data_IF_778398844955
#
_entry.id   IF_778398844955
#
_cell.length_a   1.000
_cell.length_b   1.000
_cell.length_c   1.000
_cell.angle_alpha   90.00
_cell.angle_beta   90.00
_cell.angle_gamma   90.00
#
_symmetry.space_group_name_H-M   'P 1'
#
loop_
_entity.id
_entity.type
_entity.pdbx_description
1 polymer ?
#
# COMPACT_ATOMS: atom_id res chain seq x y z
N UNK A 1 -28.10 -1.65 18.66
CA UNK A 1 -27.10 -2.66 17.41
C UNK A 1 -25.66 -2.44 17.86
N UNK A 2 -25.37 -3.74 17.87
CA UNK A 2 -23.76 -4.02 17.87
C UNK A 2 -22.61 -4.03 17.12
N UNK A 3 -21.64 -3.62 17.33
CA UNK A 3 -20.82 -3.57 15.97
C UNK A 3 -20.53 -5.22 15.81
N UNK A 4 -20.37 -6.09 14.50
CA UNK A 4 -20.31 -7.13 14.48
C UNK A 4 -18.34 -7.47 14.49
N UNK A 5 -18.44 -8.30 15.66
CA UNK A 5 -16.79 -8.42 16.15
C UNK A 5 -16.27 -9.14 15.10
N UNK A 6 -15.28 -8.02 14.27
CA UNK A 6 -14.43 -9.48 13.62
C UNK A 6 -12.71 -8.88 13.93
N UNK A 7 -12.21 -8.07 14.87
CA UNK A 7 -11.40 -7.82 14.75
C UNK A 7 -10.86 -7.85 16.13
N UNK A 8 -9.60 -8.54 16.53
CA UNK A 8 -9.40 -8.81 17.74
C UNK A 8 -8.61 -7.41 18.24
N UNK A 9 -9.35 -6.79 19.00
CA UNK A 9 -9.16 -4.92 19.45
C UNK A 9 -8.02 -5.22 20.84
N UNK A 10 -7.03 -3.92 20.72
CA UNK A 10 -6.57 -3.59 21.93
C UNK A 10 -7.55 -2.97 22.32
N UNK A 11 -7.41 -3.04 24.17
CA UNK A 11 -8.48 -2.36 24.67
C UNK A 11 -7.82 -0.25 25.07
N UNK A 12 -7.44 0.13 23.60
CA UNK A 12 -7.00 1.49 23.84
C UNK A 12 -8.38 2.35 23.06
N UNK A 13 -8.71 3.40 23.63
CA UNK A 13 -9.27 4.17 22.58
C UNK A 13 -8.67 5.33 21.96
N UNK A 14 -7.95 5.50 20.73
CA UNK A 14 -7.34 6.64 20.50
C UNK A 14 -8.29 8.01 19.74
N UNK A 15 -7.76 9.05 20.78
CA UNK A 15 -8.83 10.16 20.19
C UNK A 15 -7.71 11.38 19.88
N UNK A 16 -6.64 11.18 19.36
CA UNK A 16 -6.04 12.48 18.79
C UNK A 16 -4.93 12.21 18.44
N UNK A 17 -4.35 12.06 17.24
CA UNK A 17 -2.69 12.11 16.55
C UNK A 17 -2.35 13.86 15.86
N UNK A 18 -1.02 13.76 15.97
CA UNK A 18 -0.47 14.22 15.45
C UNK A 18 1.17 13.89 15.04
N UNK A 19 1.63 14.50 13.80
CA UNK A 19 2.58 13.93 13.15
C UNK A 19 3.02 12.24 13.37
N UNK A 20 4.02 11.76 13.33
CA UNK A 20 3.77 10.19 14.32
C UNK A 20 3.23 10.04 15.32
N UNK A 21 2.69 10.48 16.43
CA UNK A 21 2.29 10.09 17.42
C UNK A 21 0.90 10.50 17.90
N UNK A 22 0.27 9.44 18.33
CA UNK A 22 -1.30 9.49 18.69
C UNK A 22 -0.84 9.52 20.54
N UNK A 23 -2.47 9.84 21.03
CA UNK A 23 -3.15 10.39 22.07
C UNK A 23 -4.21 8.84 22.31
N UNK A 24 -4.19 8.22 23.34
CA UNK A 24 -5.69 7.43 24.26
C UNK A 24 -6.41 8.69 25.37
N UNK A 25 -7.41 8.58 25.41
CA UNK A 25 -8.53 9.05 25.93
C UNK A 25 -8.14 9.19 27.55
N UNK A 26 -7.08 8.76 27.44
CA UNK A 26 -6.33 8.79 29.07
C UNK A 26 -5.51 9.95 29.20
N UNK A 27 -5.20 10.70 27.72
CA UNK A 27 -3.66 11.04 27.54
C UNK A 27 -2.43 10.36 27.38
N UNK A 28 -2.36 9.23 27.36
CA UNK A 28 -1.05 8.70 26.95
C UNK A 28 -0.99 8.63 25.86
N UNK A 29 0.54 8.88 25.73
CA UNK A 29 1.16 8.99 24.19
C UNK A 29 1.77 8.48 23.62
N UNK A 30 1.48 7.83 22.43
CA UNK A 30 2.32 6.41 21.74
C UNK A 30 2.55 7.04 20.19
N UNK A 31 3.86 6.52 19.68
CA UNK A 31 4.62 6.33 18.79
C UNK A 31 4.33 5.59 18.11
N UNK A 32 3.51 6.03 16.95
CA UNK A 32 2.83 5.26 15.79
C UNK A 32 3.64 4.97 14.48
N UNK A 33 4.33 3.38 15.38
CA UNK A 33 5.21 3.09 14.13
C UNK A 33 4.38 2.15 13.05
N UNK A 34 3.29 2.05 12.96
CA UNK A 34 2.50 1.56 12.52
C UNK A 34 1.48 1.96 11.05
N UNK A 35 1.39 3.50 11.37
CA UNK A 35 0.59 4.19 10.35
C UNK A 35 -0.78 3.82 10.31
N UNK A 36 -1.78 2.90 10.49
CA UNK A 36 -3.16 2.30 10.52
C UNK A 36 -3.04 1.33 9.59
N UNK A 37 -1.93 0.64 9.34
CA UNK A 37 -1.52 -0.08 8.47
C UNK A 37 -1.12 0.40 7.07
N UNK A 38 -0.02 1.66 7.28
CA UNK A 38 0.63 2.43 6.47
C UNK A 38 -0.30 3.50 5.23
N UNK A 39 -1.27 3.44 5.81
CA UNK A 39 -2.41 4.46 5.73
C UNK A 39 -2.15 5.95 5.69
N UNK A 40 -1.67 6.05 6.91
CA UNK A 40 -0.83 7.55 7.37
C UNK A 40 0.59 7.86 6.55
N UNK A 41 0.57 8.62 5.99
CA UNK A 41 1.66 8.79 5.14
C UNK A 41 1.90 10.45 5.45
N UNK A 42 1.59 11.37 5.38
CA UNK A 42 2.24 12.74 5.56
C UNK A 42 2.40 12.96 7.18
N UNK A 43 1.59 12.08 8.10
CA UNK A 43 1.51 12.32 9.29
C UNK A 43 0.15 12.48 9.92
N UNK A 44 -0.17 11.82 10.92
CA UNK A 44 -1.68 12.96 11.69
C UNK A 44 -1.71 14.14 11.71
N UNK A 45 -3.11 14.56 11.39
CA UNK A 45 -3.72 16.42 11.64
C UNK A 45 -2.40 17.04 11.11
N UNK A 46 -2.01 16.71 9.69
CA UNK A 46 -1.18 17.89 9.35
C UNK A 46 -2.08 19.41 8.67
N UNK A 47 -1.10 20.37 9.02
CA UNK A 47 -1.76 21.60 9.10
C UNK A 47 -2.49 21.97 7.78
N UNK A 48 -2.04 21.52 6.95
CA UNK A 48 -2.01 21.64 5.17
C UNK A 48 -3.10 21.14 4.89
N UNK A 49 -3.08 20.15 5.33
CA UNK A 49 -4.19 18.53 5.15
C UNK A 49 -5.41 19.17 5.55
N UNK A 50 -5.43 19.11 7.17
CA UNK A 50 -6.67 19.31 7.95
C UNK A 50 -6.93 21.20 7.27
N UNK A 51 -6.35 21.86 6.62
CA UNK A 51 -6.94 23.32 6.25
C UNK A 51 -7.85 22.81 4.61
N UNK A 52 -7.42 22.40 3.73
CA UNK A 52 -7.49 21.75 2.50
C UNK A 52 -8.70 20.93 2.38
N UNK A 53 -8.55 20.16 3.38
CA UNK A 53 -10.16 19.09 3.24
C UNK A 53 -10.86 20.31 4.31
N UNK A 54 -10.74 20.86 4.84
CA UNK A 54 -11.84 21.55 5.86
C UNK A 54 -12.21 22.41 5.17
N UNK A 55 -11.74 23.36 4.35
CA UNK A 55 -12.32 24.56 3.22
C UNK A 55 -13.33 23.79 2.07
N UNK A 56 -12.68 22.66 1.78
CA UNK A 56 -13.54 21.71 0.58
C UNK A 56 -14.86 21.54 1.12
N UNK A 57 -14.68 20.51 2.50
CA UNK A 57 -15.63 20.14 3.01
C UNK A 57 -17.21 21.36 3.25
N UNK A 58 -16.76 22.82 3.89
CA UNK A 58 -16.85 24.36 3.92
C UNK A 58 -17.95 24.56 2.67
N UNK A 59 -16.95 24.01 1.52
CA UNK A 59 -17.68 24.49 0.11
C UNK A 59 -18.71 23.38 -1.02
N UNK A 60 -17.78 22.48 -0.76
CA UNK A 60 -18.66 21.17 -1.88
C UNK A 60 -17.68 19.71 -1.27
N UNK A 61 -19.00 18.98 -0.52
CA UNK A 61 -18.04 17.72 -0.44
C UNK A 61 -17.79 16.82 -1.34
N UNK A 62 -19.30 16.62 -2.37
CA UNK A 62 -19.12 15.47 -3.28
C UNK A 62 -20.46 15.69 -4.60
N UNK A 63 -20.24 15.69 -5.21
CA UNK A 63 -21.19 15.83 -6.79
C UNK A 63 -20.90 14.54 -7.38
N UNK A 64 -21.90 14.30 -8.32
CA UNK A 64 -21.65 13.02 -9.50
C UNK A 64 -20.73 13.13 -10.54
N UNK A 65 -19.99 11.91 -10.75
CA UNK A 65 -18.71 11.84 -11.82
C UNK A 65 -19.95 11.71 -13.24
N UNK A 66 -20.99 12.47 -13.11
CA UNK A 66 -21.80 13.33 -14.24
C UNK A 66 -21.30 14.74 -15.15
N UNK A 67 -20.79 15.00 -14.24
CA UNK A 67 -19.99 16.42 -14.46
C UNK A 67 -18.99 16.40 -14.27
N UNK A 68 -18.08 17.35 -14.94
CA UNK A 68 -16.31 18.25 -15.04
C UNK A 68 -16.57 18.36 -13.57
N UNK A 69 -15.40 17.55 -12.73
CA UNK A 69 -14.23 17.68 -11.30
C UNK A 69 -13.16 18.22 -11.75
N UNK A 70 -12.83 19.68 -12.00
CA UNK A 70 -11.16 19.68 -12.19
C UNK A 70 -10.60 18.89 -11.34
N UNK A 71 -10.90 19.16 -9.84
CA UNK A 71 -10.05 18.57 -8.80
C UNK A 71 -9.44 17.43 -9.40
N UNK A 72 -10.20 16.39 -10.02
CA UNK A 72 -9.90 14.92 -10.65
C UNK A 72 -8.47 15.33 -11.67
N UNK A 73 -8.91 16.07 -12.66
CA UNK A 73 -7.99 16.43 -13.29
C UNK A 73 -7.22 17.05 -12.65
N UNK A 74 -6.66 17.57 -11.74
CA UNK A 74 -5.38 18.14 -10.88
C UNK A 74 -4.91 16.99 -10.04
N UNK A 75 -5.27 16.44 -9.44
CA UNK A 75 -5.07 15.05 -9.11
C UNK A 75 -4.37 13.98 -9.96
N UNK A 76 -4.89 13.85 -11.16
CA UNK A 76 -4.12 12.92 -12.44
C UNK A 76 -3.12 13.82 -12.97
N UNK A 77 -2.93 14.78 -13.17
CA UNK A 77 -1.48 16.17 -13.75
C UNK A 77 -0.74 15.81 -12.30
N UNK A 78 -1.26 16.39 -11.26
CA UNK A 78 0.20 16.09 -10.26
C UNK A 78 0.55 14.77 -10.02
N UNK A 79 -0.63 13.52 -9.68
CA UNK A 79 0.13 12.54 -9.58
C UNK A 79 1.34 11.58 -10.83
N UNK A 80 0.67 12.08 -11.96
CA UNK A 80 1.63 11.69 -13.20
C UNK A 80 3.42 11.96 -13.01
N UNK A 81 2.81 13.82 -13.11
CA UNK A 81 4.22 14.30 -12.94
C UNK A 81 5.24 13.94 -12.05
N UNK A 82 4.82 13.80 -10.70
CA UNK A 82 5.39 13.31 -9.44
C UNK A 82 5.86 11.81 -9.50
N UNK A 83 4.93 10.94 -9.86
CA UNK A 83 5.59 9.65 -9.41
C UNK A 83 6.22 9.20 -11.43
N UNK A 84 6.17 10.37 -12.28
CA UNK A 84 6.50 9.94 -13.70
C UNK A 84 5.91 8.95 -14.46
N UNK A 85 4.63 9.02 -14.19
CA UNK A 85 3.90 8.31 -15.15
C UNK A 85 2.37 9.37 -15.59
N UNK A 86 3.36 10.63 -16.31
CA UNK A 86 2.28 11.65 -17.24
C UNK A 86 1.99 11.52 -18.38
N UNK A 87 2.45 10.26 -18.94
CA UNK A 87 1.61 9.41 -19.89
C UNK A 87 0.18 8.76 -19.58
N UNK A 88 0.11 8.48 -18.25
CA UNK A 88 -1.21 7.51 -18.20
C UNK A 88 -1.98 7.96 -17.58
N UNK A 89 -3.05 7.31 -17.93
CA UNK A 89 -4.72 7.63 -17.51
C UNK A 89 -4.78 7.37 -16.16
N UNK A 90 -5.71 8.50 -15.27
CA UNK A 90 -6.20 8.16 -13.71
C UNK A 90 -7.67 7.58 -13.67
N UNK A 91 -7.85 6.58 -12.67
CA UNK A 91 -9.32 6.16 -12.62
C UNK A 91 -9.63 6.27 -10.99
N UNK A 92 -10.35 6.49 -10.84
CA UNK A 92 -10.61 7.25 -9.25
C UNK A 92 -11.26 6.29 -8.70
N UNK A 93 -11.39 5.89 -7.05
CA UNK A 93 -12.63 4.87 -6.61
C UNK A 93 -11.67 5.14 -4.93
N UNK A 94 -12.49 4.46 -4.29
CA UNK A 94 -12.51 4.48 -2.75
C UNK A 94 -11.64 3.52 -1.83
N UNK A 95 -11.18 2.41 -2.70
CA UNK A 95 -10.34 1.28 -1.72
C UNK A 95 -9.36 0.67 -2.56
N UNK A 96 -8.12 0.20 -2.14
CA UNK A 96 -7.39 -0.75 -2.89
C UNK A 96 -7.92 -1.93 -3.33
N UNK A 97 -8.87 -2.58 -2.46
CA UNK A 97 -9.54 -3.57 -3.05
C UNK A 97 -10.53 -3.10 -4.45
N UNK A 98 -11.24 -2.24 -4.22
CA UNK A 98 -11.89 -1.55 -5.70
C UNK A 98 -10.76 -1.26 -6.80
N UNK A 99 -9.52 -0.74 -6.40
CA UNK A 99 -8.54 -0.75 -7.30
C UNK A 99 -7.88 -2.21 -8.36
N UNK A 100 -7.98 -3.18 -7.27
CA UNK A 100 -7.39 -4.35 -8.23
C UNK A 100 -8.42 -5.30 -8.70
N UNK A 101 -9.69 -4.90 -8.34
CA UNK A 101 -11.10 -5.35 -9.23
C UNK A 101 -10.95 -4.39 -10.37
N UNK A 102 -11.08 -3.32 -10.30
CA UNK A 102 -11.34 -2.77 -11.77
C UNK A 102 -9.82 -2.95 -12.62
N UNK A 103 -8.51 -3.19 -11.92
CA UNK A 103 -7.03 -3.46 -12.54
C UNK A 103 -7.26 -4.95 -13.37
N UNK A 104 -7.86 -5.86 -12.37
CA UNK A 104 -8.03 -7.29 -13.09
C UNK A 104 -9.07 -6.99 -14.10
N UNK A 105 -10.59 -6.22 -14.13
CA UNK A 105 -11.40 -6.40 -14.91
C UNK A 105 -11.45 -5.63 -16.12
N UNK A 106 -10.28 -4.62 -16.01
CA UNK A 106 -10.19 -4.53 -17.42
C UNK A 106 -8.91 -4.75 -18.44
N UNK A 107 -8.32 -5.54 -17.39
CA UNK A 107 -6.91 -6.45 -18.17
C UNK A 107 -7.68 -7.65 -18.77
N UNK A 108 -8.38 -8.19 -18.25
CA UNK A 108 -9.87 -8.94 -18.51
C UNK A 108 -10.56 -8.67 -19.87
N UNK A 109 -10.77 -7.53 -20.36
CA UNK A 109 -11.66 -6.83 -21.09
C UNK A 109 -10.60 -6.67 -22.52
N UNK A 110 -8.76 -6.41 -21.86
CA UNK A 110 -8.23 -6.10 -23.12
C UNK A 110 -8.24 -7.30 -23.67
N UNK A 111 -7.30 -8.11 -23.02
CA UNK A 111 -7.36 -9.94 -23.90
C UNK A 111 -8.13 -10.67 -23.90
N UNK A 112 -9.45 -10.60 -23.17
CA UNK A 112 -10.10 -11.91 -23.22
C UNK A 112 -10.29 -12.78 -22.78
N UNK A 113 -9.08 -12.81 -21.71
CA UNK A 113 -8.97 -14.27 -21.15
C UNK A 113 -9.71 -14.18 -19.41
N UNK A 114 -9.45 -15.43 -18.66
CA UNK A 114 -9.21 -15.05 -17.49
C UNK A 114 -8.67 -15.91 -16.14
N UNK A 115 -7.37 -16.48 -16.78
CA UNK A 115 -6.51 -16.67 -15.46
C UNK A 115 -5.74 -15.70 -14.53
N UNK A 116 -5.40 -15.41 -13.84
CA UNK A 116 -4.60 -14.75 -13.39
C UNK A 116 -3.55 -15.17 -12.73
N UNK A 117 -1.94 -14.95 -12.39
CA UNK A 117 -1.38 -15.23 -11.81
C UNK A 117 -1.05 -14.19 -10.49
N UNK A 118 -0.57 -14.75 -9.33
CA UNK A 118 -0.82 -14.13 -8.07
C UNK A 118 0.46 -14.82 -7.12
N UNK A 119 0.81 -14.37 -6.17
CA UNK A 119 2.54 -14.45 -5.24
C UNK A 119 2.13 -15.24 -4.43
N UNK A 120 2.72 -16.32 -3.78
CA UNK A 120 2.78 -17.21 -2.03
C UNK A 120 2.61 -15.64 -1.49
N UNK A 121 1.60 -15.85 -0.55
CA UNK A 121 2.00 -14.40 0.74
C UNK A 121 1.06 -13.39 0.24
N UNK A 122 0.89 -12.76 -0.83
CA UNK A 122 0.15 -11.98 -1.64
C UNK A 122 -1.04 -11.18 -0.87
N UNK A 123 -1.37 -10.29 -0.92
CA UNK A 123 -2.38 -10.07 -0.18
C UNK A 123 -2.98 -8.35 -1.06
N UNK A 124 -4.15 -8.65 -1.83
CA UNK A 124 -4.67 -7.55 -2.52
C UNK A 124 -5.74 -7.26 -2.08
N UNK A 125 -7.04 -7.60 -1.73
CA UNK A 125 -8.21 -7.13 -1.03
C UNK A 125 -8.43 -8.08 -0.16
N UNK A 126 -10.65 -8.15 0.15
CA UNK A 126 -11.45 -8.68 0.49
C UNK A 126 -12.37 -9.13 -0.69
N UNK A 127 -12.73 -8.05 -1.22
CA UNK A 127 -14.08 -8.48 -2.31
C UNK A 127 -13.64 -9.49 -3.52
N UNK A 128 -14.70 -9.69 -3.79
CA UNK A 128 -14.33 -11.08 -4.88
C UNK A 128 -13.25 -11.29 -5.43
N UNK A 129 -12.89 -10.85 -7.02
CA UNK A 129 -11.22 -11.14 -7.33
C UNK A 129 -10.31 -11.01 -6.26
N UNK A 130 -10.75 -9.68 -6.03
CA UNK A 130 -8.87 -9.13 -4.68
C UNK A 130 -8.75 -10.37 -4.07
N UNK A 131 -10.20 -10.72 -3.48
CA UNK A 131 -9.64 -11.89 -2.12
C UNK A 131 -9.18 -13.02 -2.53
N UNK A 132 -9.86 -13.49 -4.50
CA UNK A 132 -9.04 -14.77 -5.20
C UNK A 132 -7.83 -14.79 -5.36
N UNK A 133 -6.96 -13.29 -5.56
CA UNK A 133 -5.96 -13.32 -5.95
C UNK A 133 -5.04 -12.89 -4.42
N UNK A 134 -5.77 -12.89 -3.27
CA UNK A 134 -4.69 -13.10 -2.27
C UNK A 134 -5.01 -14.53 -1.34
N UNK A 135 -3.54 -14.68 -0.98
CA UNK A 135 -3.26 -16.16 -1.16
C UNK A 135 -3.00 -16.31 0.64
N UNK A 136 -4.43 -16.54 1.07
CA UNK A 136 -4.98 -16.71 2.29
C UNK A 136 -6.54 -17.58 2.13
N UNK A 137 -6.41 -19.22 2.01
CA UNK A 137 -8.04 -19.65 2.31
C UNK A 137 -8.66 -19.17 3.10
N UNK A 138 -7.79 -18.41 4.06
CA UNK A 138 -9.32 -18.33 5.37
C UNK A 138 -9.52 -17.54 5.18
N UNK A 139 -9.80 -16.25 4.26
CA UNK A 139 -10.84 -15.31 4.14
C UNK A 139 -11.50 -15.59 2.83
N UNK A 140 -11.14 -16.65 1.91
CA UNK A 140 -12.11 -16.61 0.45
C UNK A 140 -13.17 -17.69 0.87
N UNK A 141 -14.13 -16.73 0.89
CA UNK A 141 -15.61 -17.55 0.81
C UNK A 141 -15.59 -18.39 -0.72
N UNK A 142 -16.56 -19.84 -0.43
CA UNK A 142 -16.91 -20.63 -1.44
C UNK A 142 -17.26 -19.64 -2.45
N UNK A 143 -17.79 -18.51 -2.17
CA UNK A 143 -18.63 -17.55 -3.97
C UNK A 143 -17.07 -17.32 -4.45
N UNK A 144 -16.03 -16.68 -3.64
CA UNK A 144 -15.33 -16.15 -4.37
C UNK A 144 -14.10 -17.03 -4.95
N UNK A 145 -13.92 -18.41 -4.87
CA UNK A 145 -13.30 -19.43 -5.07
C UNK A 145 -13.88 -19.73 -6.47
N UNK A 146 -13.51 -18.96 -7.61
CA UNK A 146 -13.79 -19.42 -9.07
C UNK A 146 -12.79 -19.77 -9.92
N UNK A 147 -11.54 -20.34 -8.87
CA UNK A 147 -10.12 -21.19 -9.83
C UNK A 147 -9.94 -20.13 -10.88
N UNK A 148 -9.88 -19.06 -11.18
CA UNK A 148 -9.04 -18.03 -11.93
C UNK A 148 -7.77 -17.66 -11.37
N UNK A 149 -7.48 -18.43 -10.28
CA UNK A 149 -5.82 -17.77 -9.94
C UNK A 149 -4.61 -18.77 -9.86
N UNK A 150 -3.75 -18.38 -10.44
CA UNK A 150 -2.57 -19.63 -9.95
C UNK A 150 -1.75 -18.88 -9.10
N UNK A 151 -1.35 -19.36 -7.86
CA UNK A 151 -0.42 -18.63 -7.13
C UNK A 151 1.16 -19.66 -7.82
N UNK A 152 2.16 -18.67 -7.39
CA UNK A 152 3.22 -19.15 -7.79
C UNK A 152 4.61 -18.58 -6.57
N UNK A 153 5.33 -19.12 -6.35
CA UNK A 153 6.53 -18.84 -5.49
C UNK A 153 6.95 -17.30 -5.74
N UNK A 154 7.19 -16.42 -4.82
CA UNK A 154 7.95 -15.31 -5.19
C UNK A 154 9.62 -15.49 -5.97
N UNK A 155 9.83 -14.72 -6.82
CA UNK A 155 11.17 -15.07 -7.38
C UNK A 155 11.35 -16.44 -8.21
N UNK A 156 10.41 -17.06 -8.20
CA UNK A 156 10.47 -18.45 -8.93
C UNK A 156 10.25 -17.87 -10.75
N UNK A 157 11.43 -17.41 -11.54
CA UNK A 157 11.44 -16.69 -12.52
C UNK A 157 11.10 -18.30 -13.50
N UNK A 158 11.61 -19.60 -13.50
CA UNK A 158 11.06 -20.38 -14.18
C UNK A 158 10.09 -21.06 -13.94
N UNK A 159 8.93 -21.00 -12.66
CA UNK A 159 7.59 -21.46 -13.14
C UNK A 159 7.00 -20.73 -13.29
N UNK A 160 7.23 -18.78 -13.18
CA UNK A 160 6.16 -17.77 -13.67
C UNK A 160 6.68 -17.80 -15.48
N UNK A 161 7.66 -18.27 -16.08
CA UNK A 161 8.45 -18.36 -17.74
C UNK A 161 6.97 -19.58 -18.18
N UNK A 162 7.31 -20.19 -17.14
CA UNK A 162 6.43 -22.00 -17.82
C UNK A 162 5.08 -21.65 -17.87
N UNK A 163 4.25 -20.74 -16.60
CA UNK A 163 3.15 -20.57 -16.69
C UNK A 163 2.58 -19.21 -17.58
N UNK A 164 2.81 -18.25 -18.17
CA UNK A 164 2.98 -17.69 -18.73
C UNK A 164 2.88 -17.92 -20.72
N UNK A 165 3.91 -18.98 -20.59
CA UNK A 165 4.06 -19.73 -21.79
C UNK A 165 3.05 -20.28 -22.02
N UNK A 166 2.25 -20.53 -21.21
CA UNK A 166 0.37 -21.40 -21.79
C UNK A 166 -0.23 -20.17 -22.95
N UNK A 167 -0.25 -19.33 -22.83
CA UNK A 167 -0.71 -18.02 -23.67
C UNK A 167 -1.95 -17.98 -23.05
N UNK A 168 -2.63 -18.46 -21.71
CA UNK A 168 -3.83 -17.97 -21.53
C UNK A 168 -3.87 -17.47 -20.05
N UNK A 169 -2.83 -16.89 -19.72
CA UNK A 169 -3.15 -15.66 -18.61
C UNK A 169 -3.46 -14.46 -19.65
N UNK A 170 -4.32 -13.67 -17.93
CA UNK A 170 -5.06 -12.44 -18.32
C UNK A 170 -3.90 -11.57 -17.72
N UNK A 171 -3.80 -11.64 -16.54
CA UNK A 171 -3.03 -10.53 -15.90
C UNK A 171 -2.01 -11.56 -14.48
N UNK A 172 -0.88 -11.17 -14.47
CA UNK A 172 0.34 -10.91 -13.40
C UNK A 172 -0.18 -9.78 -12.52
N UNK A 173 -0.50 -10.29 -11.27
CA UNK A 173 -0.69 -8.97 -10.43
C UNK A 173 0.43 -8.95 -9.42
N UNK A 174 1.34 -8.15 -8.66
CA UNK A 174 2.53 -8.37 -7.79
C UNK A 174 2.59 -6.77 -6.71
N UNK A 175 2.72 -7.28 -6.03
CA UNK A 175 3.10 -6.18 -5.14
C UNK A 175 3.93 -5.66 -5.39
N UNK A 176 4.54 -4.06 -5.35
CA UNK A 176 5.76 -3.64 -5.51
C UNK A 176 6.97 -4.34 -4.17
N UNK A 177 6.44 -4.56 -2.73
CA UNK A 177 6.46 -4.82 -1.72
C UNK A 177 5.68 -5.47 -1.05
N UNK A 178 5.62 -7.07 -1.05
CA UNK A 178 4.53 -7.98 0.04
C UNK A 178 4.55 -7.20 1.42
N UNK A 179 3.31 -6.19 1.41
CA UNK A 179 3.49 -6.05 3.27
C UNK A 179 2.60 -6.79 3.92
N UNK A 180 1.69 -7.50 3.92
CA UNK A 180 1.10 -8.35 4.71
C UNK A 180 2.02 -9.68 4.52
N UNK A 181 2.32 -10.22 3.82
CA UNK A 181 3.69 -11.13 3.28
C UNK A 181 4.65 -11.44 3.98
N UNK A 182 5.00 -10.34 5.10
CA UNK A 182 6.26 -10.27 5.91
C UNK A 182 6.84 -9.17 5.11
N UNK A 183 6.41 -8.22 4.69
CA UNK A 183 7.79 -7.30 3.81
C UNK A 183 8.91 -8.46 2.53
N UNK A 184 8.21 -8.92 1.92
CA UNK A 184 9.19 -9.63 0.89
C UNK A 184 9.25 -8.78 0.29
N UNK A 185 10.21 -8.98 -0.79
CA UNK A 185 11.11 -8.07 -1.77
C UNK A 185 11.02 -8.89 -2.91
N UNK A 186 10.76 -8.57 -4.27
CA UNK A 186 10.97 -9.18 -5.16
C UNK A 186 12.58 -8.66 -5.76
N UNK A 187 12.90 -9.34 -6.07
CA UNK A 187 14.18 -9.25 -6.59
C UNK A 187 14.41 -8.27 -7.71
N UNK A 188 15.75 -7.71 -8.21
CA UNK A 188 15.44 -6.87 -9.36
C UNK A 188 15.03 -7.67 -10.92
N UNK A 189 16.24 -9.19 -10.15
CA UNK A 189 15.76 -10.15 -11.85
C UNK A 189 14.60 -10.79 -11.94
N UNK A 190 13.79 -11.01 -11.28
CA UNK A 190 13.13 -11.41 -11.20
C UNK A 190 12.00 -10.59 -11.60
N UNK A 191 11.81 -9.32 -11.27
CA UNK A 191 11.02 -7.85 -11.88
C UNK A 191 11.37 -7.57 -13.33
N UNK A 192 12.18 -7.82 -13.74
CA UNK A 192 12.42 -7.34 -15.34
C UNK A 192 12.86 -8.62 -15.83
N UNK A 193 12.34 -10.07 -15.45
CA UNK A 193 11.96 -11.06 -16.26
C UNK A 193 10.70 -11.17 -16.65
N UNK A 194 10.07 -10.94 -15.18
CA UNK A 194 8.74 -10.74 -14.95
C UNK A 194 8.02 -10.04 -16.43
N UNK A 195 8.19 -8.66 -16.82
CA UNK A 195 7.80 -7.42 -17.25
C UNK A 195 8.58 -8.08 -18.83
N UNK A 196 9.55 -8.74 -18.57
CA UNK A 196 10.06 -9.28 -20.76
C UNK A 196 8.80 -10.40 -20.76
N UNK A 197 8.76 -11.31 -20.05
CA UNK A 197 7.85 -12.16 -20.05
C UNK A 197 6.62 -11.68 -20.73
N UNK A 198 5.31 -11.04 -19.78
CA UNK A 198 4.63 -10.60 -19.58
C UNK A 198 4.58 -9.97 -20.83
N UNK A 199 5.66 -9.42 -21.52
CA UNK A 199 4.87 -8.42 -22.67
C UNK A 199 5.34 -9.61 -23.86
N UNK A 200 5.72 -10.60 -24.03
CA UNK A 200 6.31 -11.41 -25.42
C UNK A 200 5.00 -12.42 -25.06
N UNK A 201 3.85 -12.43 -24.00
CA UNK A 201 2.84 -13.37 -23.82
C UNK A 201 1.57 -12.14 -24.07
N UNK A 202 1.92 -11.03 -24.09
CA UNK A 202 0.48 -10.42 -24.19
C UNK A 202 -0.56 -10.70 -22.87
N UNK A 203 0.35 -10.29 -21.70
CA UNK A 203 -0.21 -10.47 -20.46
C UNK A 203 0.03 -9.06 -19.50
N UNK A 204 -1.24 -8.59 -19.38
CA UNK A 204 -1.16 -7.43 -18.68
C UNK A 204 -0.36 -7.54 -16.77
N UNK A 205 0.78 -6.56 -16.58
CA UNK A 205 1.08 -6.81 -15.83
C UNK A 205 0.70 -5.56 -14.82
N UNK A 206 -0.04 -5.77 -13.62
CA UNK A 206 -0.21 -5.11 -12.76
C UNK A 206 0.66 -5.01 -11.28
N UNK A 207 1.33 -3.95 -10.96
CA UNK A 207 1.68 -3.45 -10.23
C UNK A 207 1.25 -3.01 -9.00
N UNK A 208 0.80 -3.82 -7.59
CA UNK A 208 0.04 -3.20 -6.26
C UNK A 208 1.13 -2.39 -5.50
N UNK A 209 0.61 -1.37 -5.76
CA UNK A 209 1.18 -0.28 -4.37
C UNK A 209 0.59 0.24 -3.68
N UNK A 210 -0.54 -0.10 -3.70
CA UNK A 210 -1.32 0.32 -2.03
C UNK A 210 -0.79 0.47 -1.18
N UNK A 211 0.53 -0.57 -0.89
CA UNK A 211 0.81 -0.34 0.71
C UNK A 211 2.03 0.22 0.52
N UNK A 212 2.75 0.15 -0.73
CA UNK A 212 4.20 0.42 -0.95
C UNK A 212 4.86 1.68 -1.51
N UNK A 213 3.81 2.38 -2.23
CA UNK A 213 4.29 3.81 -3.17
C UNK A 213 3.89 4.39 -2.21
N UNK A 214 3.44 5.98 -3.14
CA UNK A 214 3.64 7.29 -1.88
C UNK A 214 4.55 7.51 -1.73
N UNK A 215 5.97 7.10 -1.49
CA UNK A 215 7.26 8.02 -0.71
C UNK A 215 7.46 6.31 0.24
N UNK A 216 6.74 5.48 0.41
CA UNK A 216 6.96 4.22 1.31
C UNK A 216 8.34 4.04 1.66
N UNK A 217 8.91 3.13 0.44
CA UNK A 217 9.53 2.82 0.03
C UNK A 217 10.93 3.31 0.12
N UNK A 218 10.79 5.04 -0.12
CA UNK A 218 12.16 5.44 -0.04
C UNK A 218 12.22 6.13 -2.14
N UNK A 219 11.24 5.92 -2.64
CA UNK A 219 10.78 6.42 -3.93
C UNK A 219 9.12 6.28 -4.06
N UNK A 220 9.05 7.08 -4.88
CA UNK A 220 7.58 7.30 -5.10
C UNK A 220 6.60 5.78 -5.27
N UNK A 221 7.26 4.64 -5.69
CA UNK A 221 6.22 3.52 -6.28
C UNK A 221 8.07 2.39 -6.03
N UNK A 222 7.46 1.65 -5.13
CA UNK A 222 8.43 0.32 -5.07
C UNK A 222 9.14 0.07 -6.26
N UNK A 223 8.49 -0.50 -7.64
CA UNK A 223 9.23 -1.27 -8.66
C UNK A 223 9.69 0.13 -9.14
N UNK A 224 10.03 0.61 -9.27
CA UNK A 224 11.08 1.90 -9.58
C UNK A 224 11.99 1.85 -9.42
N UNK A 225 12.41 0.77 -7.80
CA UNK A 225 13.80 0.26 -7.83
C UNK A 225 14.11 -0.58 -9.12
N UNK A 226 13.43 -1.53 -9.66
CA UNK A 226 13.57 -2.38 -10.47
C UNK A 226 13.63 -1.74 -11.93
N UNK A 227 13.22 -0.73 -12.46
CA UNK A 227 13.85 0.07 -13.57
C UNK A 227 12.52 -0.39 -14.44
N UNK A 228 11.68 -0.99 -14.16
CA UNK A 228 10.19 -1.26 -14.99
C UNK A 228 8.96 -0.35 -14.90
N UNK A 229 8.59 -0.73 -15.88
CA UNK A 229 7.28 0.33 -16.16
C UNK A 229 5.76 -0.94 -16.31
N UNK A 230 5.17 -0.89 -15.69
CA UNK A 230 3.89 -1.97 -14.85
C UNK A 230 2.76 -1.07 -16.65
N UNK A 231 1.74 -1.86 -16.62
CA UNK A 231 0.66 -1.87 -18.02
C UNK A 231 -0.84 -0.85 -16.90
N UNK A 232 -0.72 -1.45 -15.11
CA UNK A 232 -1.62 -0.99 -14.62
C UNK A 232 -0.97 -0.91 -13.27
N UNK A 233 -1.18 0.09 -12.66
CA UNK A 233 -0.43 0.81 -11.11
C UNK A 233 -1.81 0.78 -10.49
N UNK A 234 -1.61 0.25 -9.44
CA UNK A 234 -3.04 0.77 -8.00
C UNK A 234 -2.79 1.26 -6.98
N UNK A 235 -3.25 1.64 -6.52
CA UNK A 235 -2.75 3.11 -5.41
C UNK A 235 -3.73 3.08 -4.58
N UNK A 236 -3.85 3.39 -3.21
CA UNK A 236 -4.64 3.88 -1.95
C UNK A 236 -3.80 4.31 -0.90
N UNK A 237 -4.57 4.04 0.26
CA UNK A 237 -4.04 3.98 1.74
C UNK A 237 -3.51 5.55 1.31
N UNK A 238 -1.76 5.81 1.65
CA UNK A 238 -1.38 6.71 1.30
C UNK A 238 -1.53 8.28 0.68
N UNK A 239 -2.36 7.64 -0.69
CA UNK A 239 -2.83 8.99 -1.69
C UNK A 239 -3.69 9.54 -0.59
N UNK A 240 -4.73 9.03 0.42
CA UNK A 240 -5.75 9.61 1.33
C UNK A 240 -5.22 10.41 2.80
N UNK A 241 -4.05 9.71 2.78
CA UNK A 241 -3.36 10.19 4.54
C UNK A 241 -4.73 9.80 5.42
N UNK A 242 -5.58 8.34 5.11
CA UNK A 242 -6.78 8.20 6.28
C UNK A 242 -8.53 8.63 5.43
N UNK A 243 -8.11 9.62 4.75
CA UNK A 243 -9.47 9.51 3.62
C UNK A 243 -9.69 8.60 3.18
N UNK A 244 -10.78 7.59 2.76
CA UNK A 244 -11.08 6.61 2.22
C UNK A 244 -10.75 6.91 0.65
N UNK A 245 -9.84 6.45 -0.38
CA UNK A 245 -9.53 7.12 -1.83
C UNK A 245 -8.60 6.18 -2.09
N UNK A 246 -8.46 5.69 -3.36
CA UNK A 246 -7.99 5.02 -4.23
C UNK A 246 -8.35 5.08 -6.04
N UNK A 247 -7.02 4.87 -6.52
CA UNK A 247 -6.92 4.43 -7.82
C UNK A 247 -5.93 3.79 -9.04
N UNK A 248 -6.39 3.72 -10.24
CA UNK A 248 -5.57 2.88 -10.80
C UNK A 248 -4.98 4.12 -11.64
N UNK A 249 -3.74 3.79 -12.26
CA UNK A 249 -2.78 4.18 -13.35
C UNK A 249 -2.80 3.15 -13.97
N UNK A 250 -3.43 3.78 -15.72
CA UNK A 250 -3.46 3.32 -16.30
C UNK A 250 -2.79 3.45 -17.83
N UNK A 251 -1.99 2.65 -18.21
CA UNK A 251 -0.86 3.07 -19.64
C UNK A 251 -1.60 3.33 -20.94
N UNK A 252 -1.04 3.72 -21.86
CA UNK A 252 -1.71 4.24 -22.54
C UNK A 252 -2.37 3.37 -23.91
N UNK A 253 -2.01 2.01 -23.64
CA UNK A 253 -1.84 0.93 -24.21
C UNK A 253 -3.58 0.73 -24.23
N UNK A 254 -4.14 0.72 -23.32
CA UNK A 254 -5.82 0.89 -22.74
C UNK A 254 -6.73 1.70 -23.50
N UNK A 255 -7.53 1.51 -24.63
CA UNK A 255 -8.88 2.28 -25.26
C UNK A 255 -9.83 2.81 -23.92
N UNK A 256 -10.19 3.98 -23.10
CA UNK A 256 -10.99 3.74 -22.73
C UNK A 256 -12.94 3.59 -23.07
N UNK A 257 -14.14 2.67 -22.55
CA UNK A 257 -14.87 2.56 -23.15
C UNK A 257 -16.12 3.08 -21.55
N UNK A 258 -16.89 3.76 -22.25
CA UNK A 258 -18.34 4.08 -21.54
C UNK A 258 -18.79 2.99 -20.81
N UNK A 259 -19.20 2.79 -19.59
CA UNK A 259 -19.73 1.82 -19.17
C UNK A 259 -18.29 0.49 -18.53
N UNK A 260 -17.64 0.41 -19.02
CA UNK A 260 -16.92 -0.40 -18.62
C UNK A 260 -16.59 -0.32 -17.09
N UNK A 261 -15.94 0.41 -16.74
CA UNK A 261 -15.44 0.74 -15.24
C UNK A 261 -16.59 1.63 -14.60
N UNK A 262 -16.58 1.92 -13.39
CA UNK A 262 -18.18 3.18 -13.04
C UNK A 262 -17.39 3.10 -11.27
N UNK A 263 -17.87 4.49 -10.74
CA UNK A 263 -18.14 4.07 -9.14
C UNK A 263 -18.80 5.77 -8.48
N UNK A 264 -19.58 5.46 -7.69
CA UNK A 264 -20.52 6.43 -6.98
C UNK A 264 -19.27 7.39 -6.61
N UNK A 265 -18.43 7.37 -5.83
CA UNK A 265 -17.95 7.97 -4.62
C UNK A 265 -16.85 8.54 -4.77
N UNK A 266 -15.73 7.41 -5.93
CA UNK A 266 -14.27 7.59 -6.56
C UNK A 266 -14.06 8.53 -7.31
N UNK A 267 -13.32 9.90 -6.67
CA UNK A 267 -12.93 11.05 -7.09
C UNK A 267 -13.77 12.28 -6.87
N UNK A 268 -14.55 12.17 -5.77
CA UNK A 268 -15.29 13.08 -4.70
C UNK A 268 -14.46 14.24 -4.62
N UNK A 269 -14.95 14.99 -4.37
CA UNK A 269 -14.02 16.53 -4.02
C UNK A 269 -13.28 16.56 -2.72
N UNK A 270 -14.01 15.58 -1.52
CA UNK A 270 -12.49 15.73 -0.07
C UNK A 270 -12.12 15.03 -0.52
N UNK A 271 -12.25 13.98 -1.27
CA UNK A 271 -11.00 12.89 -1.67
C UNK A 271 -10.01 13.15 -2.93
N UNK A 272 -10.25 14.47 -3.27
CA UNK A 272 -9.31 14.98 -4.40
C UNK A 272 -8.34 15.90 -3.90
N UNK A 273 -9.19 16.93 -2.89
CA UNK A 273 -8.63 17.71 -2.11
C UNK A 273 -7.86 17.10 -1.07
N UNK A 274 -7.79 16.26 -0.21
CA UNK A 274 -7.05 15.08 0.18
C UNK A 274 -5.56 14.88 -0.29
N UNK A 275 -6.24 14.05 -1.36
CA UNK A 275 -4.94 13.58 -1.89
C UNK A 275 -3.72 15.23 -2.56
N UNK A 276 -4.55 15.97 -2.82
CA UNK A 276 -3.69 17.63 -3.53
C UNK A 276 -2.88 17.71 -2.29
N UNK A 277 -3.56 17.98 -0.98
CA UNK A 277 -2.56 18.05 0.35
C UNK A 277 -1.37 16.93 0.61
N UNK A 278 -2.09 15.78 0.23
CA UNK A 278 -0.40 14.88 0.29
C UNK A 278 0.51 15.09 -0.83
N UNK A 279 -0.17 15.10 -2.01
CA UNK A 279 1.21 15.28 -2.70
C UNK A 279 1.82 16.78 -2.60
N UNK A 280 1.16 17.73 -1.97
CA UNK A 280 1.81 19.13 -1.59
C UNK A 280 3.06 18.50 -0.24
N UNK A 281 2.37 18.24 0.55
CA UNK A 281 3.40 18.06 1.63
C UNK A 281 4.36 16.81 1.29
N UNK A 282 4.17 15.75 0.75
CA UNK A 282 5.21 15.45 0.22
C UNK A 282 6.35 15.51 -0.51
N UNK A 283 6.09 16.36 -1.44
CA UNK A 283 7.10 17.29 -2.23
C UNK A 283 7.59 18.56 -1.39
N UNK A 284 6.95 18.95 -0.72
CA UNK A 284 7.03 20.39 0.00
C UNK A 284 8.12 20.20 1.23
N UNK A 285 7.91 18.78 1.79
CA UNK A 285 8.70 17.92 3.16
C UNK A 285 9.93 17.16 2.62
N UNK A 286 10.12 16.88 1.04
CA UNK A 286 10.92 16.16 1.11
C UNK A 286 10.92 14.57 1.42
N UNK A 287 9.32 14.15 1.91
CA UNK A 287 9.18 13.12 2.46
C UNK A 287 9.97 11.77 1.95
N UNK A 288 9.99 11.57 0.72
CA UNK A 288 10.33 10.63 -0.03
C UNK A 288 11.51 10.21 0.54
N UNK A 289 12.51 11.28 0.50
CA UNK A 289 14.34 11.02 0.69
C UNK A 289 14.10 11.08 2.29
N UNK A 290 13.21 11.29 3.14
CA UNK A 290 12.83 11.13 4.31
C UNK A 290 13.17 10.03 4.45
N UNK A 291 12.01 9.27 4.32
CA UNK A 291 11.77 8.27 4.28
C UNK A 291 13.18 7.03 3.56
N UNK A 292 13.64 7.45 2.43
CA UNK A 292 15.28 6.62 2.11
C UNK A 292 16.11 6.71 3.42
N UNK A 293 16.31 8.10 3.72
CA UNK A 293 17.30 8.13 4.95
C UNK A 293 16.86 7.56 6.53
N UNK A 294 16.05 7.88 6.76
CA UNK A 294 15.56 7.48 7.92
C UNK A 294 15.15 5.76 8.25
N UNK A 295 14.91 5.31 6.74
CA UNK A 295 14.53 3.96 6.62
C UNK A 295 15.89 2.95 6.37
N UNK A 296 17.09 3.36 6.02
CA UNK A 296 18.52 3.00 5.92
C UNK A 296 18.94 3.22 7.11
N UNK A 297 19.03 4.22 8.22
CA UNK A 297 19.40 4.38 9.18
C UNK A 297 18.89 3.22 9.76
N UNK A 298 17.67 2.91 10.37
CA UNK A 298 16.76 1.88 11.13
C UNK A 298 17.58 0.82 10.82
N UNK A 299 17.15 0.37 9.18
CA UNK A 299 17.57 -0.57 8.54
C UNK A 299 19.19 -1.23 9.35
N UNK A 300 19.89 -0.06 9.28
CA UNK A 300 21.38 -0.06 9.83
C UNK A 300 21.22 -0.47 11.08
N UNK A 301 21.13 0.17 12.25
CA UNK A 301 20.86 -0.44 13.28
C UNK A 301 19.91 -1.37 13.68
N UNK A 302 19.36 -1.80 13.41
CA UNK A 302 18.38 -3.26 13.59
C UNK A 302 18.85 -4.23 13.23
N UNK A 303 19.73 -4.07 12.21
CA UNK A 303 20.66 -5.09 12.01
C UNK A 303 21.69 -5.96 12.79
N UNK A 304 21.96 -5.21 14.22
CA UNK A 304 22.88 -5.28 14.64
C UNK A 304 22.17 -6.01 16.49
N UNK A 305 21.05 -6.37 16.34
CA UNK A 305 20.41 -6.78 17.27
C UNK A 305 20.53 -8.45 17.24
N UNK A 306 21.14 -9.02 18.01
CA UNK A 306 21.21 -10.70 17.87
C UNK A 306 20.01 -11.19 17.69
N UNK A 307 18.96 -10.57 18.47
CA UNK A 307 17.88 -11.56 18.81
C UNK A 307 16.87 -11.19 17.63
N UNK A 308 17.27 -10.16 16.16
CA UNK A 308 16.56 -9.82 15.29
C UNK A 308 17.34 -11.39 13.74
N UNK A 309 16.81 -12.26 13.13
CA UNK A 309 17.24 -13.10 12.61
C UNK A 309 17.34 -12.77 11.14
N UNK A 310 16.29 -11.70 10.94
CA UNK A 310 16.39 -11.05 9.25
C UNK A 310 16.05 -9.60 9.55
N UNK A 311 15.99 -8.66 8.99
CA UNK A 311 16.05 -7.26 8.84
C UNK A 311 15.84 -7.13 7.00
N UNK A 312 14.49 -6.49 6.49
CA UNK A 312 14.42 -6.28 5.33
C UNK A 312 13.69 -5.31 5.09
N UNK A 313 13.51 -4.75 4.03
CA UNK A 313 12.88 -3.80 3.56
C UNK A 313 13.65 -2.69 2.72
N UNK A 314 12.71 -1.62 2.03
CA UNK A 314 13.18 -0.70 1.76
C UNK A 314 12.23 0.62 2.55
N UNK A 315 13.37 1.52 2.42
CA UNK A 315 12.79 3.02 3.18
C UNK A 315 11.87 2.47 4.90
N UNK A 316 10.78 3.46 4.69
CA UNK A 316 9.95 3.24 6.02
C UNK A 316 9.00 2.14 5.75
N UNK A 317 9.39 1.19 5.22
CA UNK A 317 8.69 -0.42 5.06
C UNK A 317 9.64 -1.39 5.91
N UNK A 318 9.77 -1.58 6.60
CA UNK A 318 10.74 -2.40 7.19
C UNK A 318 9.97 -3.72 7.89
N UNK A 319 10.57 -4.72 7.83
CA UNK A 319 10.50 -5.75 8.58
C UNK A 319 11.63 -6.22 9.26
N UNK A 320 10.85 -7.05 10.76
CA UNK A 320 11.94 -7.61 11.50
C UNK A 320 11.43 -9.02 11.84
N UNK A 321 11.92 -10.02 11.63
CA UNK A 321 11.52 -11.44 11.85
C UNK A 321 12.62 -12.11 13.08
N UNK A 322 11.51 -13.10 13.80
CA UNK A 322 12.34 -13.29 14.89
C UNK A 322 12.61 -14.94 14.89
N UNK A 323 13.12 -16.05 15.15
CA UNK A 323 12.54 -17.08 15.43
C UNK A 323 11.69 -17.73 16.33
N UNK A 324 11.20 -17.02 17.71
CA UNK A 324 10.19 -17.12 18.18
C UNK A 324 8.56 -16.40 17.86
N UNK A 325 7.19 -16.77 17.78
CA UNK A 325 6.48 -16.02 18.25
C UNK A 325 6.40 -14.40 18.59
N UNK A 326 6.34 -13.38 18.76
CA UNK A 326 6.59 -12.20 18.59
C UNK A 326 5.01 -11.59 19.34
N UNK A 327 4.33 -11.87 19.51
CA UNK A 327 3.02 -11.93 20.51
C UNK A 327 3.64 -10.95 21.67
N UNK A 328 4.49 -11.42 22.67
CA UNK A 328 4.61 -10.54 23.88
C UNK A 328 5.47 -9.74 23.30
N UNK A 329 6.49 -9.79 22.99
CA UNK A 329 7.45 -8.60 22.67
C UNK A 329 6.58 -7.24 22.11
N UNK A 330 5.51 -8.15 21.20
CA UNK A 330 4.36 -6.72 20.61
C UNK A 330 3.75 -6.59 21.69
N UNK A 331 3.48 -6.56 22.72
CA UNK A 331 2.53 -6.35 23.72
C UNK A 331 3.35 -5.22 24.79
N UNK A 332 5.01 -6.02 24.81
CA UNK A 332 5.58 -5.00 25.81
C UNK A 332 5.92 -4.01 25.21
N UNK A 333 5.92 -3.84 23.55
CA UNK A 333 6.13 -2.36 23.34
C UNK A 333 5.05 -1.85 23.69
N UNK A 334 3.83 -2.36 22.83
CA UNK A 334 2.71 -1.23 23.00
C UNK A 334 2.31 -1.02 24.58
N UNK A 335 2.27 -1.59 25.67
CA UNK A 335 1.81 -1.35 27.25
C UNK A 335 3.00 -0.92 27.87
N UNK A 336 4.20 -1.09 27.80
CA UNK A 336 5.73 -0.48 28.57
C UNK A 336 5.51 0.89 27.70
N UNK A 337 6.77 0.54 26.28
CA UNK A 337 6.83 1.66 25.78
C UNK A 337 6.03 2.39 24.66
N UNK A 338 4.49 2.43 24.83
CA UNK A 338 3.96 2.77 23.85
C UNK A 338 4.03 3.08 22.98
N UNK A 339 4.44 1.55 21.76
CA UNK A 339 4.57 1.65 20.39
C UNK A 339 3.87 1.54 19.60
N UNK A 340 3.26 1.75 18.63
CA UNK A 340 2.49 1.31 18.19
C UNK A 340 3.02 0.01 17.08
N UNK A 341 3.15 -1.06 16.14
CA UNK A 341 3.24 -1.62 15.42
C UNK A 341 2.28 -2.64 14.89
N UNK A 342 3.01 -3.14 13.27
CA UNK A 342 2.53 -3.79 12.65
C UNK A 342 2.89 -5.29 12.62
N UNK A 343 2.09 -6.57 12.64
CA UNK A 343 2.50 -7.64 12.58
C UNK A 343 2.28 -8.87 11.28
N UNK A 344 3.09 -9.86 10.89
CA UNK A 344 2.97 -10.04 9.55
C UNK A 344 3.11 -11.95 10.22
N UNK A 345 2.65 -13.14 10.07
CA UNK A 345 2.70 -13.85 10.53
C UNK A 345 2.44 -14.07 12.14
N UNK A 346 3.40 -15.11 12.73
CA UNK A 346 3.45 -14.98 13.92
C UNK A 346 4.72 -14.31 14.60
N UNK A 347 5.81 -14.15 14.03
CA UNK A 347 7.29 -13.54 13.99
C UNK A 347 7.75 -12.85 13.49
N UNK A 348 6.92 -12.10 12.29
CA UNK A 348 7.75 -10.74 11.80
C UNK A 348 7.10 -9.98 12.38
N UNK A 349 7.76 -8.33 13.02
CA UNK A 349 7.24 -7.23 13.33
C UNK A 349 7.47 -6.38 11.97
N UNK A 350 6.19 -5.51 12.03
CA UNK A 350 6.03 -4.53 10.54
C UNK A 350 6.51 -3.33 10.97
N UNK A 351 7.70 -2.29 11.03
CA UNK A 351 7.34 -0.95 10.94
C UNK A 351 6.84 0.00 9.54
N UNK A 352 5.96 0.15 9.86
CA UNK A 352 4.89 0.96 9.07
C UNK A 352 4.60 2.68 9.16
N UNK A 353 6.12 3.42 9.95
CA UNK A 353 5.48 4.54 10.59
C UNK A 353 4.65 5.61 9.18
N UNK A 354 4.26 7.00 9.23
CA UNK A 354 4.15 7.99 8.76
C UNK A 354 5.60 8.33 8.14
N UNK A 355 5.48 9.16 6.89
CA UNK A 355 6.66 9.59 6.18
C UNK A 355 7.40 10.57 6.96
N UNK A 356 7.28 11.34 7.30
CA UNK A 356 7.27 12.53 8.58
C UNK A 356 7.90 12.09 9.77
N UNK A 357 8.13 10.49 9.64
CA UNK A 357 8.78 10.37 10.84
C UNK A 357 10.68 10.65 10.83
N UNK A 358 11.41 11.53 11.70
CA UNK A 358 12.42 11.93 11.64
C UNK A 358 13.36 11.00 12.54
N UNK A 359 14.39 11.29 12.24
CA UNK A 359 15.94 11.08 13.11
C UNK A 359 15.81 10.86 14.24
N UNK A 360 15.19 11.53 15.20
CA UNK A 360 15.30 11.52 16.44
C UNK A 360 13.83 10.95 17.41
N UNK A 361 12.91 10.19 16.44
CA UNK A 361 11.97 9.44 16.99
C UNK A 361 12.25 8.13 16.29
N UNK A 362 13.01 7.80 15.34
CA UNK A 362 13.46 7.17 14.52
C UNK A 362 15.00 6.38 15.96
N UNK A 363 15.51 7.16 16.45
CA UNK A 363 16.96 6.94 17.44
C UNK A 363 15.71 6.67 18.85
N UNK A 364 14.96 7.60 18.93
CA UNK A 364 13.85 7.04 20.62
C UNK A 364 12.82 5.62 20.62
N UNK A 365 12.60 5.37 19.18
CA UNK A 365 12.23 3.92 19.10
C UNK A 365 13.09 3.06 19.33
N UNK A 366 14.58 2.92 18.58
CA UNK A 366 15.96 1.88 19.11
C UNK A 366 16.30 1.83 20.49
N UNK A 367 15.38 3.15 21.17
CA UNK A 367 16.16 3.09 23.20
C UNK A 367 15.03 2.76 23.32
N UNK A 368 13.62 2.49 23.36
CA UNK A 368 12.41 1.66 23.72
C UNK A 368 12.43 0.79 23.57
N UNK A 369 13.35 0.22 22.17
CA UNK A 369 12.81 -1.74 21.37
C UNK A 369 13.80 -2.27 22.14
N UNK A 370 15.28 -1.47 22.61
CA UNK A 370 16.44 -2.25 23.09
C UNK A 370 15.28 -2.51 24.59
N UNK A 371 14.60 -1.99 25.47
CA UNK A 371 14.15 -1.64 26.92
C UNK A 371 13.58 -3.64 26.65
N UNK A 372 12.92 -4.15 25.68
CA UNK A 372 11.77 -4.71 25.86
C UNK A 372 12.45 -6.41 24.73
N UNK A 373 13.57 -6.38 24.30
CA UNK A 373 14.20 -7.50 23.85
C UNK A 373 15.35 -7.63 25.06
#
# INVERSE_FOLDING_TARGET
>A
MNLFDVYPLFDINIVKGKGCHVWDESGTEYLDLYGGHAVISIGHAHPHYVEMVSNQVATLGFYSNSVINKLQQQVAERLGKVCGYDDYSFFLINSGAEANENALKLASFYNGRTRVISFSKAFHGRTSLAVEVTNNPKIIAPINNCGHVTYLPLNDIEAMKAELSKGDVCAVIIEGIQGVGGIQLPTDEFMQALRQTCTEHNTVLILDEIQSGYGRSGKFFAHQYNGIKADIITVAKGIGNGFPMAGVLISPMFTPVYGQLGTTFGGNHLACSAALAVLDVIEQENLIENAAQVGNFLITELKKFPQIKDVRGRGLMIGLEFEEPIKELRLRLLKEQHVFTGVSGTNVLRLLPPLCLGMDEAKEFLERFKKVL
#
